data_IF_930883591744
#
_entry.id   IF_930883591744
#
_cell.length_a   1.000
_cell.length_b   1.000
_cell.length_c   1.000
_cell.angle_alpha   90.00
_cell.angle_beta   90.00
_cell.angle_gamma   90.00
#
_symmetry.space_group_name_H-M   'P 1'
#
loop_
_entity.id
_entity.type
_entity.pdbx_description
1 polymer ?
#
# COMPACT_ATOMS: atom_id res chain seq x y z
N UNK A 1 -0.84 -26.41 -14.44
CA UNK A 1 -1.05 -24.80 -14.97
C UNK A 1 -1.51 -23.91 -14.06
N UNK A 2 -2.38 -24.85 -13.36
CA UNK A 2 -3.73 -23.83 -12.16
C UNK A 2 -2.75 -23.06 -10.95
N UNK A 3 -1.31 -23.66 -10.63
CA UNK A 3 -0.86 -23.17 -9.65
C UNK A 3 0.10 -21.97 -9.53
N UNK A 4 0.65 -21.59 -10.41
CA UNK A 4 1.52 -20.42 -10.15
C UNK A 4 0.57 -19.31 -10.61
N UNK A 5 -0.93 -19.41 -11.08
CA UNK A 5 -2.17 -18.39 -11.33
C UNK A 5 -2.24 -17.84 -10.12
N UNK A 6 -2.63 -19.69 -8.76
CA UNK A 6 -3.13 -19.04 -7.56
C UNK A 6 -2.34 -18.75 -6.84
N UNK A 7 -1.00 -18.88 -6.58
CA UNK A 7 0.24 -18.21 -5.98
C UNK A 7 0.14 -17.16 -6.04
N UNK A 8 0.30 -16.32 -7.51
CA UNK A 8 0.50 -15.01 -7.42
C UNK A 8 -0.89 -14.27 -7.06
N UNK A 9 -1.96 -15.22 -7.15
CA UNK A 9 -3.08 -14.22 -6.50
C UNK A 9 -3.41 -14.64 -5.07
N UNK A 10 -2.47 -15.54 -4.57
CA UNK A 10 -2.64 -15.42 -3.22
C UNK A 10 -1.57 -13.87 -3.15
N UNK A 11 -0.27 -14.05 -3.11
CA UNK A 11 0.73 -12.85 -3.03
C UNK A 11 0.07 -11.84 -3.31
N UNK A 12 -0.90 -11.34 -4.29
CA UNK A 12 -1.86 -9.96 -4.38
C UNK A 12 -2.65 -9.66 -3.33
N UNK A 13 -3.72 -10.52 -3.07
CA UNK A 13 -4.31 -10.32 -2.08
C UNK A 13 -3.68 -10.37 -0.32
N UNK A 14 -2.53 -10.97 -0.05
CA UNK A 14 -1.49 -10.56 1.03
C UNK A 14 -1.11 -8.85 0.71
N UNK A 15 -0.33 -8.40 -0.43
CA UNK A 15 -0.16 -7.39 -0.52
C UNK A 15 -1.23 -6.05 -0.58
N UNK A 16 -2.40 -6.73 -1.19
CA UNK A 16 -3.80 -6.01 -1.15
C UNK A 16 -3.84 -5.32 0.56
N UNK A 17 -3.87 -6.42 1.60
CA UNK A 17 -4.21 -6.19 2.87
C UNK A 17 -3.12 -5.22 3.39
N UNK A 18 -1.37 -5.47 2.72
CA UNK A 18 -0.63 -4.86 3.28
C UNK A 18 -1.12 -3.32 3.58
N UNK A 19 -1.33 -3.29 1.83
CA UNK A 19 -1.47 -1.78 1.61
C UNK A 19 -2.95 -0.96 2.44
N UNK A 20 -4.16 -2.08 2.59
CA UNK A 20 -5.48 -1.35 3.52
C UNK A 20 -4.66 -1.09 4.86
N UNK A 21 -3.73 -1.82 5.31
CA UNK A 21 -3.08 -1.37 6.88
C UNK A 21 -2.36 -0.44 6.42
N UNK A 22 -1.64 -0.29 5.52
CA UNK A 22 -0.81 1.48 5.57
C UNK A 22 -1.54 2.30 5.12
N UNK A 23 -3.17 2.44 4.41
CA UNK A 23 -4.11 3.09 4.08
C UNK A 23 -4.41 3.89 5.96
N UNK A 24 -5.03 2.66 6.55
CA UNK A 24 -5.46 2.86 7.85
C UNK A 24 -4.49 3.23 8.28
N UNK A 25 -3.21 3.38 8.49
CA UNK A 25 -2.07 3.54 9.43
C UNK A 25 -1.97 4.67 9.18
N UNK A 26 -1.62 5.34 7.91
CA UNK A 26 -2.14 7.00 7.22
C UNK A 26 -2.84 7.64 7.96
N UNK A 27 -3.47 7.62 8.48
CA UNK A 27 -4.87 8.27 9.22
C UNK A 27 -4.43 8.73 10.40
N UNK A 28 -3.61 7.56 11.03
CA UNK A 28 -3.16 7.84 12.66
C UNK A 28 -2.17 8.53 12.90
N UNK A 29 -2.14 9.51 14.07
CA UNK A 29 -0.73 10.18 13.70
C UNK A 29 0.57 9.00 14.56
N UNK A 30 1.38 8.65 14.42
CA UNK A 30 2.46 7.87 14.26
C UNK A 30 3.45 8.45 14.72
N UNK A 31 3.58 8.06 16.33
CA UNK A 31 4.55 8.65 17.11
C UNK A 31 6.42 8.36 16.53
N UNK A 32 7.45 8.84 16.33
CA UNK A 32 8.82 8.16 16.00
C UNK A 32 9.42 7.45 17.15
N UNK A 33 8.78 7.13 17.80
CA UNK A 33 8.90 6.24 19.27
C UNK A 33 8.19 4.92 19.53
N UNK A 34 8.44 3.87 19.45
CA UNK A 34 7.50 2.69 19.86
C UNK A 34 7.10 1.46 19.04
N UNK A 35 6.78 0.78 19.24
CA UNK A 35 5.87 -0.86 18.35
C UNK A 35 5.34 0.12 16.74
N UNK A 36 4.38 0.93 17.18
CA UNK A 36 3.57 1.62 15.88
C UNK A 36 4.96 2.28 14.95
N UNK A 37 5.94 2.49 15.84
CA UNK A 37 6.90 2.92 14.47
C UNK A 37 7.80 2.14 13.13
N UNK A 38 7.95 1.04 14.59
CA UNK A 38 8.36 -0.28 13.99
C UNK A 38 7.45 -0.96 12.69
N UNK A 39 6.30 -0.73 12.89
CA UNK A 39 5.21 -1.56 12.18
C UNK A 39 5.03 -0.54 10.79
N UNK A 40 4.72 0.40 10.98
CA UNK A 40 4.74 1.66 10.19
C UNK A 40 6.36 1.24 9.20
N UNK A 41 7.33 1.34 9.37
CA UNK A 41 8.73 1.01 9.01
C UNK A 41 8.47 0.20 8.20
N UNK A 42 8.59 -0.86 8.61
CA UNK A 42 8.60 -2.31 7.97
C UNK A 42 7.42 -2.19 7.00
N UNK A 43 6.47 -1.66 7.18
CA UNK A 43 5.33 -1.37 6.12
C UNK A 43 5.68 -0.67 4.83
N UNK A 44 6.29 0.67 4.75
CA UNK A 44 7.17 1.37 4.20
C UNK A 44 8.06 1.02 3.29
N UNK A 45 8.77 0.00 4.25
CA UNK A 45 10.12 -1.16 3.17
C UNK A 45 9.34 -1.65 2.22
N UNK A 46 8.35 -2.43 2.86
CA UNK A 46 7.31 -3.22 1.89
C UNK A 46 6.88 -2.59 0.65
N UNK A 47 6.13 -1.43 0.69
CA UNK A 47 5.11 -0.91 -0.45
C UNK A 47 5.71 0.31 -1.26
N UNK A 48 7.23 0.87 -0.45
CA UNK A 48 7.42 2.12 -0.89
C UNK A 48 8.36 1.47 -2.80
N UNK A 49 8.79 0.76 -2.66
CA UNK A 49 9.19 0.17 -4.14
C UNK A 49 7.73 0.37 -5.07
N UNK A 50 6.65 0.08 -4.41
CA UNK A 50 5.82 0.16 -5.48
C UNK A 50 4.78 1.64 -5.26
N UNK A 51 5.27 2.43 -4.04
CA UNK A 51 4.89 3.83 -3.94
C UNK A 51 5.35 5.03 -4.48
N UNK A 52 6.69 4.48 -4.51
CA UNK A 52 7.76 5.62 -4.74
C UNK A 52 7.22 6.36 -6.31
N UNK A 53 7.74 4.80 -7.71
CA UNK A 53 7.28 5.57 -8.54
C UNK A 53 5.34 6.58 -9.10
N UNK A 54 4.64 6.34 -7.80
CA UNK A 54 3.54 6.58 -7.79
C UNK A 54 3.29 8.08 -7.50
N UNK A 55 4.51 8.46 -6.21
CA UNK A 55 3.96 9.59 -5.55
C UNK A 55 4.99 10.80 -6.95
N UNK A 56 5.48 10.30 -7.91
CA UNK A 56 6.17 11.50 -8.76
C UNK A 56 5.65 11.82 -9.72
N UNK A 57 3.89 10.72 -9.79
CA UNK A 57 2.99 11.14 -10.64
C UNK A 57 1.42 11.68 -9.82
N UNK A 58 1.72 11.70 -8.50
CA UNK A 58 0.53 11.80 -7.57
C UNK A 58 1.40 12.42 -6.27
N UNK A 59 1.36 13.73 -6.41
CA UNK A 59 2.25 14.24 -5.43
C UNK A 59 1.82 14.34 -3.96
N UNK A 60 1.93 14.24 -2.85
CA UNK A 60 1.17 14.19 -1.19
C UNK A 60 0.05 15.25 -1.64
N UNK A 61 -0.94 14.90 -0.57
CA UNK A 61 -2.47 16.30 -0.55
C UNK A 61 -1.58 17.03 0.70
N UNK A 62 -1.47 17.48 0.75
CA UNK A 62 -1.02 18.78 2.03
C UNK A 62 -2.64 19.32 2.43
N UNK A 63 -2.90 18.89 3.14
CA UNK A 63 -4.82 19.47 3.97
C UNK A 63 -3.92 20.42 5.40
N UNK A 64 -3.68 21.13 5.24
CA UNK A 64 -3.52 21.96 6.35
C UNK A 64 -1.87 21.43 7.11
N UNK A 65 -1.74 21.18 8.02
CA UNK A 65 -0.74 20.78 8.73
C UNK A 65 -0.26 19.20 8.47
N UNK A 66 -1.46 18.38 7.70
CA UNK A 66 -0.97 17.29 7.66
C UNK A 66 -0.76 16.99 5.78
N UNK A 67 0.21 15.91 5.59
CA UNK A 67 0.18 15.25 4.39
C UNK A 67 -0.57 14.53 4.03
N UNK A 68 -1.09 13.84 3.73
CA UNK A 68 -2.27 12.55 2.94
C UNK A 68 -1.67 12.20 2.12
N UNK A 69 -0.93 11.20 1.86
CA UNK A 69 -0.26 10.02 0.78
C UNK A 69 -1.26 9.22 0.17
N UNK A 70 -1.75 10.20 -0.81
CA UNK A 70 -3.04 8.98 -2.00
C UNK A 70 -2.48 8.02 -2.69
N UNK A 71 -1.06 8.19 -2.29
CA UNK A 71 -0.36 6.46 -3.58
C UNK A 71 -0.65 5.35 -2.88
N UNK A 72 -0.73 5.15 -1.65
CA UNK A 72 -1.47 3.40 -1.56
C UNK A 72 -3.09 3.29 -2.24
N UNK A 73 -3.76 4.65 -2.10
CA UNK A 73 -5.31 4.37 -2.16
C UNK A 73 -4.93 3.69 -4.04
N UNK A 74 -4.44 4.40 -4.37
CA UNK A 74 -3.84 4.59 -6.21
C UNK A 74 -3.58 2.91 -6.55
N UNK A 75 -2.62 2.78 -5.69
CA UNK A 75 -2.16 1.52 -5.82
C UNK A 75 -3.34 0.23 -5.44
N UNK A 76 -3.80 0.82 -4.30
CA UNK A 76 -4.64 -0.85 -3.77
C UNK A 76 -5.98 -0.78 -5.16
N UNK A 77 -6.51 0.40 -5.80
CA UNK A 77 -7.08 0.40 -6.50
C UNK A 77 -6.39 -0.38 -7.71
N UNK A 78 -5.81 0.13 -8.33
CA UNK A 78 -4.57 -0.49 -9.61
C UNK A 78 -4.21 -2.14 -9.40
N UNK A 79 -3.81 -2.72 -8.06
CA UNK A 79 -3.53 -4.24 -7.88
C UNK A 79 -4.77 -4.56 -7.67
N UNK A 80 -6.24 -4.07 -7.25
CA UNK A 80 -7.64 -4.78 -7.02
C UNK A 80 -8.25 -5.12 -8.81
N UNK A 81 -7.76 -4.18 -9.36
CA UNK A 81 -8.03 -4.33 -10.58
C UNK A 81 -7.46 -5.21 -11.64
N UNK A 82 -6.17 -5.14 -11.00
CA UNK A 82 -4.86 -6.44 -11.80
C UNK A 82 -5.31 -7.45 -11.45
N UNK A 83 -5.63 -7.83 -10.43
CA UNK A 83 -6.08 -8.88 -9.63
C UNK A 83 -7.42 -9.48 -9.91
N UNK A 84 -8.34 -8.64 -10.65
CA UNK A 84 -9.37 -9.06 -11.17
C UNK A 84 -9.42 -9.76 -12.22
N UNK A 85 -8.97 -9.60 -12.93
CA UNK A 85 -8.27 -9.43 -14.37
C UNK A 85 -7.53 -10.86 -14.73
N UNK A 86 -6.23 -11.11 -13.45
CA UNK A 86 -5.57 -12.19 -13.03
C UNK A 86 -6.16 -13.26 -12.92
N UNK A 87 -7.18 -13.25 -11.73
CA UNK A 87 -7.43 -14.33 -10.95
C UNK A 87 -8.67 -14.50 -11.23
N UNK A 88 -9.39 -14.19 -12.44
CA UNK A 88 -11.28 -14.44 -12.85
C UNK A 88 -10.68 -16.06 -13.12
#
# INVERSE_FOLDING_TARGET
>A
MASLVTLVCWFLNWYLLVLLVRIVLSWFPISPHGAMATIAGFLYRVTDPVLLPLRSFLPPVRMGAMALDLSPLVAFFGITFLRGVICS
#
